data_IF_710351529847
#
_entry.id   IF_710351529847
#
_cell.length_a   1.000
_cell.length_b   1.000
_cell.length_c   1.000
_cell.angle_alpha   90.00
_cell.angle_beta   90.00
_cell.angle_gamma   90.00
#
_symmetry.space_group_name_H-M   'P 1'
#
loop_
_entity.id
_entity.type
_entity.pdbx_description
1 polymer ?
#
# COMPACT_ATOMS: atom_id res chain seq x y z
N UNK A 1 5.18 -14.95 12.87
CA UNK A 1 6.56 -14.68 13.28
C UNK A 1 7.47 -14.02 12.12
N UNK A 2 7.01 -13.29 10.79
CA UNK A 2 7.49 -12.21 9.87
C UNK A 2 7.50 -10.76 10.77
N UNK A 3 6.42 -10.48 11.45
CA UNK A 3 6.32 -9.19 12.42
C UNK A 3 7.57 -8.94 13.48
N UNK A 4 8.34 -10.21 13.96
CA UNK A 4 9.11 -10.46 14.91
C UNK A 4 10.50 -9.78 14.64
N UNK A 5 10.53 -10.00 13.07
CA UNK A 5 11.86 -10.46 12.46
C UNK A 5 11.65 -9.07 11.79
N UNK A 6 10.78 -8.22 11.72
CA UNK A 6 10.74 -7.12 10.74
C UNK A 6 11.03 -6.09 11.92
N UNK A 7 11.08 -6.07 13.07
CA UNK A 7 11.08 -5.05 14.46
C UNK A 7 12.66 -4.84 14.34
N UNK A 8 13.37 -5.80 14.13
CA UNK A 8 15.06 -5.42 14.07
C UNK A 8 15.30 -5.06 12.88
N UNK A 9 14.63 -4.94 11.90
CA UNK A 9 15.02 -4.74 10.19
C UNK A 9 15.02 -3.73 9.74
N UNK A 10 13.57 -3.09 10.29
CA UNK A 10 12.70 -2.16 9.53
C UNK A 10 13.62 -0.66 10.69
N UNK A 11 13.92 0.24 9.89
CA UNK A 11 14.54 1.59 10.49
C UNK A 11 12.70 2.12 11.39
N UNK A 12 13.68 2.50 12.13
CA UNK A 12 12.41 3.16 13.76
C UNK A 12 11.64 4.46 12.66
N UNK A 13 12.43 5.36 11.78
CA UNK A 13 11.24 6.16 11.63
C UNK A 13 10.45 5.32 10.44
N UNK A 14 10.34 4.67 9.98
CA UNK A 14 9.75 3.77 9.31
C UNK A 14 8.67 2.54 9.73
N UNK A 15 8.87 2.44 11.39
CA UNK A 15 8.34 0.96 11.89
C UNK A 15 6.93 1.41 12.47
N UNK A 16 6.32 2.68 12.39
CA UNK A 16 5.11 3.53 12.18
C UNK A 16 4.04 2.69 11.20
N UNK A 17 4.83 2.82 9.89
CA UNK A 17 3.89 2.66 8.35
C UNK A 17 3.71 0.42 8.45
N UNK A 18 4.35 -0.61 10.01
CA UNK A 18 3.85 -1.45 9.79
C UNK A 18 3.60 -1.63 11.48
N UNK A 19 2.29 -2.44 11.59
CA UNK A 19 1.59 -2.73 12.57
C UNK A 19 2.41 -3.74 13.20
N UNK A 20 2.85 -3.26 14.59
CA UNK A 20 3.43 -4.47 15.38
C UNK A 20 2.77 -5.24 16.32
N UNK A 21 2.29 -6.87 16.09
CA UNK A 21 1.39 -7.02 17.04
C UNK A 21 2.27 -6.65 18.76
N UNK A 22 1.35 -6.90 19.53
CA UNK A 22 1.34 -6.29 21.25
C UNK A 22 2.04 -7.93 21.56
N UNK A 23 1.15 -8.71 21.53
CA UNK A 23 1.14 -10.32 22.05
C UNK A 23 0.51 -10.66 20.64
N UNK A 24 1.09 -12.33 21.52
CA UNK A 24 0.56 -13.62 20.35
C UNK A 24 0.19 -14.36 21.74
N UNK A 25 -0.71 -14.85 21.62
CA UNK A 25 -1.32 -15.84 22.86
C UNK A 25 -1.43 -17.34 21.59
N UNK A 26 -1.71 -18.42 22.17
CA UNK A 26 -1.82 -19.66 22.01
C UNK A 26 -2.68 -19.89 22.66
N UNK A 27 -4.44 -20.45 22.79
CA UNK A 27 -4.90 -20.82 23.33
C UNK A 27 -5.16 -22.37 22.61
N UNK A 28 -4.72 -23.02 23.08
CA UNK A 28 -4.63 -24.44 23.32
C UNK A 28 -5.44 -25.38 24.02
N UNK A 29 -6.20 -26.82 23.57
CA UNK A 29 -6.84 -27.89 24.67
C UNK A 29 -8.33 -27.37 24.98
N UNK A 30 -8.21 -28.24 26.26
CA UNK A 30 -9.67 -28.77 26.45
C UNK A 30 -10.75 -27.65 26.85
N UNK A 31 -10.19 -26.68 26.18
CA UNK A 31 -11.51 -25.43 26.22
C UNK A 31 -11.92 -24.50 24.82
N UNK A 32 -11.69 -24.71 24.13
CA UNK A 32 -12.25 -23.95 23.25
C UNK A 32 -13.44 -25.38 21.84
N UNK A 33 -13.44 -26.51 21.89
CA UNK A 33 -14.28 -27.09 21.59
C UNK A 33 -14.33 -28.81 21.72
N UNK A 34 -15.07 -29.24 22.53
CA UNK A 34 -15.53 -30.22 22.51
C UNK A 34 -15.09 -31.17 21.31
N UNK A 35 -13.79 -31.71 20.90
CA UNK A 35 -13.77 -32.76 19.93
C UNK A 35 -12.75 -32.14 19.08
N UNK A 36 -12.00 -30.87 19.10
CA UNK A 36 -11.29 -30.53 18.18
C UNK A 36 -9.28 -30.37 18.85
N UNK A 37 -8.55 -30.56 18.63
CA UNK A 37 -7.43 -30.62 18.84
C UNK A 37 -6.78 -29.26 18.15
N UNK A 38 -7.76 -27.96 18.01
CA UNK A 38 -7.15 -26.93 17.24
C UNK A 38 -6.85 -26.10 17.96
N UNK A 39 -5.47 -25.58 18.10
CA UNK A 39 -4.67 -24.76 18.53
C UNK A 39 -5.16 -23.16 17.88
N UNK A 40 -5.84 -21.99 18.96
CA UNK A 40 -6.44 -20.86 18.21
C UNK A 40 -5.38 -19.86 18.75
N UNK A 41 -4.67 -19.32 17.55
CA UNK A 41 -3.70 -17.97 18.01
C UNK A 41 -4.58 -16.76 18.12
N UNK A 42 -4.46 -16.24 19.01
CA UNK A 42 -4.93 -14.80 19.31
C UNK A 42 -3.83 -13.49 19.39
N UNK A 43 -3.67 -12.66 17.97
CA UNK A 43 -2.61 -11.57 18.19
C UNK A 43 -3.79 -10.29 18.29
N UNK A 44 -2.87 -9.51 19.44
CA UNK A 44 -3.16 -8.64 19.69
C UNK A 44 -2.18 -7.31 19.39
N UNK A 45 -3.46 -6.62 18.77
CA UNK A 45 -2.45 -5.21 17.58
C UNK A 45 -3.26 -3.43 17.99
N UNK A 46 -2.68 -2.76 18.21
CA UNK A 46 -3.38 -1.43 18.22
C UNK A 46 -4.31 -1.26 17.54
N UNK A 47 -5.29 -1.24 17.77
CA UNK A 47 -6.63 -0.40 17.21
C UNK A 47 -6.21 0.66 16.13
N UNK A 48 -6.74 0.56 14.74
CA UNK A 48 -6.87 1.89 13.93
C UNK A 48 -8.07 2.20 14.08
N UNK A 49 -8.22 3.55 14.58
CA UNK A 49 -9.56 4.07 14.63
C UNK A 49 -10.17 5.15 13.58
N UNK A 50 -9.24 4.81 12.62
CA UNK A 50 -9.56 6.17 11.30
C UNK A 50 -10.21 4.82 9.79
N UNK A 51 -10.62 3.72 10.35
CA UNK A 51 -10.56 3.01 9.10
C UNK A 51 -9.07 2.99 8.15
N UNK A 52 -9.59 2.22 7.18
CA UNK A 52 -8.98 1.77 6.24
C UNK A 52 -8.70 2.40 4.95
N UNK A 53 -8.19 2.65 4.41
CA UNK A 53 -7.89 3.05 3.06
C UNK A 53 -9.34 2.65 1.71
N UNK A 54 -9.48 1.88 2.05
CA UNK A 54 -11.30 1.25 1.69
C UNK A 54 -12.34 2.20 2.22
N UNK A 55 -11.83 2.29 3.40
CA UNK A 55 -13.45 3.12 4.25
C UNK A 55 -13.22 4.38 3.52
N UNK A 56 -12.28 5.39 3.19
CA UNK A 56 -11.70 6.67 2.53
C UNK A 56 -12.20 6.16 1.39
N UNK A 57 -11.75 5.48 0.13
CA UNK A 57 -12.36 5.40 -0.93
C UNK A 57 -13.94 5.22 -0.75
N UNK A 58 -14.10 4.29 -0.35
CA UNK A 58 -16.15 3.88 -0.36
C UNK A 58 -16.57 5.33 0.34
N UNK A 59 -16.02 6.27 1.13
CA UNK A 59 -16.49 7.37 1.35
C UNK A 59 -16.92 8.86 0.30
N UNK A 60 -16.00 8.31 -0.49
CA UNK A 60 -16.15 9.60 -1.50
C UNK A 60 -16.80 9.04 -2.44
N UNK A 61 -17.36 7.44 -2.64
CA UNK A 61 -17.74 6.68 -3.41
C UNK A 61 -19.48 7.18 -3.56
N UNK A 62 -19.94 7.07 -2.01
CA UNK A 62 -20.80 6.82 -1.80
C UNK A 62 -21.42 8.54 -2.37
N UNK A 63 -20.78 9.60 -1.95
CA UNK A 63 -21.09 10.69 -2.51
C UNK A 63 -21.07 11.31 -4.05
N UNK A 64 -20.45 10.16 -5.11
CA UNK A 64 -20.49 10.19 -6.10
C UNK A 64 -19.34 11.01 -6.76
N UNK A 65 -18.36 11.07 -6.00
CA UNK A 65 -17.21 11.79 -6.10
C UNK A 65 -15.97 10.90 -6.02
N UNK A 66 -15.07 11.55 -6.83
CA UNK A 66 -13.52 10.90 -7.09
C UNK A 66 -12.53 11.79 -6.45
N UNK A 67 -11.46 10.89 -5.68
CA UNK A 67 -10.48 11.48 -4.28
C UNK A 67 -9.86 12.96 -5.06
N UNK A 68 -9.79 14.23 -4.70
CA UNK A 68 -8.56 14.83 -5.28
C UNK A 68 -6.82 13.94 -5.86
N UNK A 69 -6.33 14.54 -7.07
CA UNK A 69 -5.33 14.27 -7.27
C UNK A 69 -3.95 14.25 -6.30
N UNK A 70 -4.02 15.36 -5.64
CA UNK A 70 -3.29 15.86 -4.74
C UNK A 70 -3.42 14.54 -3.39
N UNK A 71 -4.69 14.30 -3.05
CA UNK A 71 -4.45 13.50 -1.81
C UNK A 71 -4.41 12.05 -2.57
N UNK A 72 -4.51 11.76 -3.62
CA UNK A 72 -4.17 10.41 -4.40
C UNK A 72 -2.11 10.36 -3.96
N UNK A 73 -1.66 11.46 -4.84
CA UNK A 73 -0.27 11.43 -4.57
C UNK A 73 0.20 11.39 -3.24
N UNK A 74 0.01 12.26 -2.37
CA UNK A 74 0.03 11.50 -0.88
C UNK A 74 -0.62 10.57 -0.53
N UNK A 75 -1.25 9.75 -0.43
CA UNK A 75 -1.50 8.27 -0.26
C UNK A 75 -0.10 7.18 -0.97
N UNK A 76 0.30 7.74 -2.32
CA UNK A 76 1.12 7.10 -3.00
C UNK A 76 2.46 6.94 -2.33
N UNK A 77 2.67 8.46 -1.98
CA UNK A 77 3.67 8.74 -1.08
C UNK A 77 4.26 7.61 0.39
N UNK A 78 3.07 7.79 0.87
CA UNK A 78 2.72 6.86 1.95
C UNK A 78 2.87 5.30 2.18
N UNK A 79 2.37 5.03 1.02
CA UNK A 79 1.97 3.77 0.65
C UNK A 79 3.73 2.87 -0.11
N UNK A 80 4.18 3.55 -1.37
CA UNK A 80 5.40 3.57 -1.52
C UNK A 80 6.71 3.24 -0.27
N UNK A 81 6.29 4.64 0.68
CA UNK A 81 7.52 5.03 1.85
C UNK A 81 6.92 3.28 2.68
N UNK A 82 6.19 2.77 3.14
CA UNK A 82 5.75 1.43 3.63
C UNK A 82 6.29 0.59 3.06
N UNK A 83 6.05 0.43 1.86
CA UNK A 83 6.37 -1.00 1.06
C UNK A 83 7.49 -0.44 0.45
N UNK A 84 8.47 0.13 0.46
CA UNK A 84 10.23 0.43 0.56
C UNK A 84 10.87 -0.01 1.71
N UNK A 85 10.35 0.14 2.79
CA UNK A 85 10.65 -0.29 3.96
C UNK A 85 10.80 -1.85 4.40
N UNK A 86 9.79 -2.38 3.98
CA UNK A 86 9.22 -3.68 3.45
C UNK A 86 10.43 -4.27 2.57
N UNK A 87 10.81 -4.46 1.74
CA UNK A 87 11.38 -4.83 0.58
C UNK A 87 12.65 -4.11 0.87
N UNK A 88 13.38 -3.53 1.48
CA UNK A 88 14.65 -3.50 2.35
C UNK A 88 15.41 -3.87 3.15
N UNK A 89 13.88 -4.67 3.88
CA UNK A 89 14.06 -5.53 4.68
C UNK A 89 13.90 -7.24 4.48
N UNK A 90 13.60 -7.43 3.10
CA UNK A 90 14.05 -8.40 2.71
C UNK A 90 12.25 -9.31 2.47
N UNK A 91 11.44 -8.11 2.73
CA UNK A 91 10.13 -9.06 2.35
C UNK A 91 9.07 -8.34 1.35
N UNK A 92 8.50 -9.67 1.00
CA UNK A 92 7.33 -9.18 0.32
C UNK A 92 5.88 -9.35 1.21
N UNK A 93 5.35 -8.51 0.62
CA UNK A 93 3.72 -8.42 1.36
C UNK A 93 2.82 -9.82 0.48
N UNK A 94 2.74 -9.57 -0.59
CA UNK A 94 2.13 -9.89 -1.29
C UNK A 94 0.63 -10.12 -1.39
N UNK A 95 -0.73 -9.30 0.01
CA UNK A 95 -1.83 -8.78 -0.03
C UNK A 95 -1.78 -7.38 -0.13
N UNK A 96 -1.39 -6.56 -0.59
CA UNK A 96 -1.40 -4.86 -0.52
C UNK A 96 -2.63 -4.79 -1.12
N UNK A 97 -3.52 -4.10 -0.33
CA UNK A 97 -4.49 -3.72 -0.95
C UNK A 97 -5.42 -2.48 -0.16
N UNK A 98 -6.45 -1.44 -0.29
CA UNK A 98 -6.97 -0.43 0.39
C UNK A 98 -7.07 -1.27 1.66
N UNK A 99 -8.38 -2.45 1.75
CA UNK A 99 -8.41 -3.24 3.04
C UNK A 99 -7.31 -3.46 3.99
N UNK A 100 -6.28 -3.63 3.68
CA UNK A 100 -4.55 -3.81 4.66
C UNK A 100 -4.17 -2.66 4.66
N UNK A 101 -4.81 -1.56 4.29
CA UNK A 101 -3.67 -0.26 5.09
C UNK A 101 -4.78 0.64 6.00
N UNK A 102 -4.46 0.44 7.02
CA UNK A 102 -5.03 1.13 7.72
C UNK A 102 -4.34 3.09 7.82
N UNK A 103 -5.57 4.07 7.80
CA UNK A 103 -5.39 5.28 7.83
C UNK A 103 -4.79 5.57 9.22
N UNK A 104 -3.30 6.55 9.09
CA UNK A 104 -3.19 7.24 10.38
C UNK A 104 -3.51 8.59 10.46
N UNK A 105 -3.61 9.01 11.48
CA UNK A 105 -4.34 10.58 11.55
C UNK A 105 -4.07 11.12 12.99
N UNK A 106 -2.76 10.78 13.67
CA UNK A 106 -3.09 11.52 14.82
C UNK A 106 -1.78 12.56 15.03
N UNK A 107 -2.15 13.02 16.24
CA UNK A 107 -2.25 14.51 16.16
C UNK A 107 -2.29 15.40 15.91
N UNK A 108 -2.61 16.51 16.62
CA UNK A 108 -3.73 17.87 16.25
C UNK A 108 -2.90 19.33 15.59
N UNK A 109 -1.19 19.11 15.24
CA UNK A 109 -0.98 19.98 14.93
C UNK A 109 -0.56 19.76 13.64
N UNK A 110 -1.25 20.19 12.67
CA UNK A 110 -1.23 20.53 11.25
C UNK A 110 -0.58 21.73 10.45
N UNK A 111 0.63 21.53 10.28
CA UNK A 111 1.28 22.39 9.58
C UNK A 111 1.15 22.42 8.15
N UNK A 112 1.43 22.98 7.26
CA UNK A 112 2.10 22.67 5.42
C UNK A 112 2.94 21.61 5.76
N UNK A 113 2.46 20.00 4.72
CA UNK A 113 3.34 19.05 4.85
C UNK A 113 4.71 19.49 3.68
N UNK A 114 5.39 18.93 4.23
CA UNK A 114 6.40 18.93 3.62
C UNK A 114 7.13 17.41 3.89
N UNK A 115 8.38 16.85 2.96
CA UNK A 115 9.66 15.80 3.16
C UNK A 115 9.48 15.73 3.99
N UNK A 116 10.44 16.66 5.33
CA UNK A 116 10.66 16.46 6.23
C UNK A 116 9.74 16.53 7.67
N UNK A 117 8.45 15.80 7.01
CA UNK A 117 6.76 15.36 8.17
C UNK A 117 6.85 16.46 9.25
N UNK A 118 7.14 17.73 8.77
CA UNK A 118 6.79 18.58 10.53
C UNK A 118 6.09 18.72 11.36
N UNK A 119 5.64 18.86 12.75
CA UNK A 119 4.53 18.89 13.25
C UNK A 119 3.91 17.13 13.43
N UNK A 120 2.31 16.78 13.49
CA UNK A 120 1.90 15.57 13.71
C UNK A 120 2.21 14.68 12.00
N UNK A 121 2.69 15.02 11.17
CA UNK A 121 2.65 14.60 9.79
C UNK A 121 3.53 13.68 10.36
N UNK A 122 4.56 13.09 10.98
CA UNK A 122 4.85 11.46 11.19
C UNK A 122 4.15 10.55 12.08
N UNK A 123 3.25 11.39 12.95
CA UNK A 123 1.47 10.39 13.10
C UNK A 123 0.52 10.09 12.25
N UNK A 124 0.98 10.94 10.80
CA UNK A 124 -0.09 10.31 9.71
C UNK A 124 0.19 9.66 9.00
N UNK A 125 -0.44 9.32 7.97
CA UNK A 125 0.07 8.33 6.60
C UNK A 125 -0.85 6.99 6.50
N UNK A 126 -0.08 5.82 6.49
CA UNK A 126 -0.59 4.92 6.22
C UNK A 126 0.17 3.42 7.41
N UNK A 127 -0.46 2.75 7.41
CA UNK A 127 -0.04 1.05 8.22
C UNK A 127 -0.22 0.42 7.67
N UNK A 128 0.58 -0.68 7.01
CA UNK A 128 0.13 -2.29 6.82
C UNK A 128 0.03 -3.42 7.17
N UNK A 129 -1.24 -4.06 7.22
CA UNK A 129 -1.69 -4.91 8.26
C UNK A 129 -1.95 -6.55 7.40
N UNK A 130 -1.99 -7.20 8.06
CA UNK A 130 -2.39 -8.46 7.74
C UNK A 130 -1.00 -9.02 7.08
N UNK A 131 0.04 -9.97 7.55
CA UNK A 131 1.09 -10.55 6.91
C UNK A 131 0.84 -11.51 6.74
N UNK A 132 -0.39 -12.16 6.65
CA UNK A 132 -0.77 -13.73 6.57
C UNK A 132 -0.07 -14.33 5.48
N UNK A 133 -0.01 -13.39 4.22
CA UNK A 133 0.51 -14.41 3.33
C UNK A 133 1.88 -14.01 2.71
N UNK A 134 2.55 -12.70 3.77
CA UNK A 134 4.36 -12.48 3.67
C UNK A 134 4.93 -13.26 3.35
N UNK A 135 5.90 -13.09 2.34
CA UNK A 135 7.57 -14.09 2.17
C UNK A 135 8.61 -13.31 2.41
N UNK A 136 9.35 -14.17 3.84
CA UNK A 136 10.69 -13.71 4.33
C UNK A 136 11.56 -13.79 3.28
N UNK A 137 11.94 -13.30 2.68
CA UNK A 137 13.01 -13.64 1.29
C UNK A 137 14.50 -13.94 2.03
N UNK A 138 14.55 -13.94 3.02
CA UNK A 138 15.69 -14.57 3.95
C UNK A 138 15.75 -15.93 4.50
N UNK A 139 14.68 -16.61 4.08
CA UNK A 139 14.28 -17.77 4.73
C UNK A 139 14.68 -18.63 3.16
N UNK A 140 14.76 -17.64 2.24
CA UNK A 140 15.30 -18.75 0.87
C UNK A 140 16.21 -18.43 0.07
N UNK A 141 16.58 -19.36 -0.85
CA UNK A 141 17.76 -19.34 -1.79
C UNK A 141 17.85 -18.06 -2.07
N UNK A 142 19.06 -17.40 -3.06
CA UNK A 142 18.57 -16.07 -3.41
C UNK A 142 18.66 -15.73 -4.86
N UNK A 143 18.15 -17.18 -5.57
CA UNK A 143 17.48 -17.67 -6.76
C UNK A 143 16.18 -17.90 -6.58
N UNK A 144 15.54 -18.03 -5.52
CA UNK A 144 13.98 -18.33 -5.60
C UNK A 144 13.33 -17.58 -6.15
N UNK A 145 12.73 -17.95 -7.26
CA UNK A 145 10.93 -17.11 -7.57
C UNK A 145 10.34 -18.11 -7.13
N UNK A 146 8.81 -17.39 -7.03
CA UNK A 146 7.52 -18.29 -6.78
C UNK A 146 6.57 -18.51 -7.89
N UNK A 147 5.86 -19.24 -7.87
CA UNK A 147 4.51 -19.87 -8.97
C UNK A 147 3.45 -19.90 -8.27
N UNK A 148 2.92 -19.64 -9.45
CA UNK A 148 1.32 -19.80 -8.86
C UNK A 148 0.31 -18.63 -8.16
N UNK A 149 -0.39 -18.21 -7.48
CA UNK A 149 -1.22 -16.91 -7.52
C UNK A 149 -1.60 -16.81 -5.68
N UNK A 150 -0.98 -15.94 -5.71
CA UNK A 150 -1.47 -15.58 -4.26
C UNK A 150 -2.11 -14.03 -4.10
N UNK A 151 -2.42 -13.62 -2.83
CA UNK A 151 -3.63 -12.65 -2.50
C UNK A 151 -4.72 -12.24 -3.63
N UNK A 152 -5.20 -11.25 -3.10
CA UNK A 152 -6.88 -10.97 -3.60
C UNK A 152 -6.94 -11.39 -5.21
N UNK A 153 -8.07 -11.60 -5.47
CA UNK A 153 -8.23 -11.25 -6.94
C UNK A 153 -8.95 -9.82 -7.42
N UNK A 154 -8.14 -9.81 -8.71
CA UNK A 154 -8.36 -8.08 -8.85
C UNK A 154 -6.77 -7.35 -8.67
N UNK A 155 -6.05 -7.81 -7.54
CA UNK A 155 -4.69 -7.75 -7.37
C UNK A 155 -3.68 -8.45 -7.66
N UNK A 156 -4.04 -9.27 -8.23
CA UNK A 156 -2.68 -10.12 -9.25
C UNK A 156 -2.20 -9.70 -9.83
N UNK A 157 -0.90 -9.91 -10.02
CA UNK A 157 0.38 -9.47 -10.91
C UNK A 157 -0.35 -10.09 -12.29
N UNK A 158 0.69 -9.68 -13.36
CA UNK A 158 0.35 -10.13 -14.70
C UNK A 158 1.46 -11.77 -14.53
N UNK A 159 2.25 -11.75 -14.43
CA UNK A 159 3.08 -13.02 -13.72
C UNK A 159 2.08 -14.02 -13.57
N UNK A 160 1.76 -13.80 -12.43
CA UNK A 160 0.30 -14.47 -11.81
C UNK A 160 -0.61 -15.26 -12.67
N UNK A 161 -0.79 -14.31 -13.28
CA UNK A 161 -2.24 -14.62 -14.19
C UNK A 161 -1.95 -15.18 -15.76
N UNK A 162 -0.58 -14.97 -15.54
CA UNK A 162 -0.04 -15.83 -16.78
C UNK A 162 0.87 -17.66 -16.67
N UNK A 163 0.87 -17.32 -15.14
CA UNK A 163 1.42 -18.69 -14.88
C UNK A 163 3.04 -18.10 -14.60
N UNK A 164 4.06 -17.30 -14.67
CA UNK A 164 5.23 -17.57 -14.99
C UNK A 164 5.63 -17.00 -13.61
N UNK A 165 7.23 -17.20 -12.85
CA UNK A 165 7.97 -16.78 -11.86
C UNK A 165 7.48 -15.43 -11.84
N UNK A 166 7.14 -15.03 -10.55
CA UNK A 166 7.32 -14.29 -9.80
C UNK A 166 8.11 -13.66 -8.23
N UNK A 167 8.32 -12.64 -7.84
CA UNK A 167 9.27 -11.98 -6.91
C UNK A 167 8.69 -10.59 -6.15
N UNK A 168 9.29 -9.94 -6.69
CA UNK A 168 8.95 -8.13 -5.58
C UNK A 168 7.69 -7.97 -7.29
N UNK A 169 7.09 -8.49 -8.54
CA UNK A 169 6.47 -8.25 -9.02
C UNK A 169 4.65 -8.36 -8.26
N UNK A 170 4.71 -8.68 -7.08
CA UNK A 170 3.31 -9.13 -6.81
C UNK A 170 2.93 -7.33 -6.09
N UNK A 171 4.04 -7.49 -4.86
CA UNK A 171 3.85 -6.06 -4.22
C UNK A 171 3.95 -4.73 -5.43
N UNK A 172 4.41 -4.91 -7.00
CA UNK A 172 4.26 -4.10 -7.33
C UNK A 172 3.26 -3.38 -7.85
N UNK A 173 2.28 -4.64 -8.75
CA UNK A 173 1.11 -4.76 -9.33
C UNK A 173 0.15 -4.32 -8.15
N UNK A 174 0.51 -4.48 -6.69
CA UNK A 174 -0.46 -4.40 -6.03
C UNK A 174 -0.59 -2.96 -5.22
N UNK A 175 0.65 -2.07 -5.24
CA UNK A 175 0.76 -0.95 -5.11
C UNK A 175 0.05 0.12 -6.25
N UNK A 176 0.39 -0.53 -7.22
CA UNK A 176 -0.30 0.25 -8.96
C UNK A 176 -1.60 -0.31 -9.16
N UNK A 177 -2.15 -1.16 -8.52
CA UNK A 177 -3.84 -1.42 -8.16
C UNK A 177 -4.28 -0.66 -7.08
N UNK A 178 -3.88 -0.58 -6.07
CA UNK A 178 -4.27 0.23 -5.08
C UNK A 178 -4.42 1.68 -5.61
N UNK A 179 -3.71 2.40 -5.67
CA UNK A 179 -3.05 3.65 -6.34
C UNK A 179 -4.39 3.98 -7.56
N UNK A 180 -4.61 3.37 -8.35
CA UNK A 180 -5.59 3.13 -9.31
C UNK A 180 -7.08 3.03 -8.75
N UNK A 181 -7.15 2.55 -7.69
CA UNK A 181 -8.35 2.18 -7.54
C UNK A 181 -8.70 3.89 -6.55
N UNK A 182 -7.68 4.62 -5.95
CA UNK A 182 -7.53 5.81 -5.20
C UNK A 182 -8.30 6.82 -6.68
N UNK A 183 -7.61 6.73 -7.47
CA UNK A 183 -7.63 7.59 -8.75
C UNK A 183 -8.85 7.57 -9.46
N UNK A 184 -9.05 6.56 -9.53
CA UNK A 184 -10.33 5.95 -10.58
C UNK A 184 -11.73 5.48 -10.28
N UNK A 185 -11.75 4.91 -8.57
CA UNK A 185 -12.73 4.58 -7.75
C UNK A 185 -13.14 3.06 -8.39
N UNK A 186 -12.35 2.41 -9.21
CA UNK A 186 -12.57 0.98 -9.25
C UNK A 186 -11.49 0.07 -9.72
N UNK A 187 -11.43 -1.18 -9.94
CA UNK A 187 -10.42 -2.17 -9.74
C UNK A 187 -9.62 -1.99 -11.12
N UNK A 188 -7.93 -1.87 -11.29
CA UNK A 188 -7.25 -1.94 -12.23
C UNK A 188 -7.43 -2.96 -13.12
N UNK A 189 -7.97 -2.67 -14.21
CA UNK A 189 -7.71 -3.77 -15.33
C UNK A 189 -6.29 -3.50 -16.31
N UNK A 190 -5.44 -4.42 -16.57
CA UNK A 190 -4.28 -4.02 -17.56
C UNK A 190 -4.32 -5.18 -18.82
N UNK A 191 -4.03 -4.45 -19.87
CA UNK A 191 -3.53 -5.04 -21.13
C UNK A 191 -2.07 -4.66 -21.36
N UNK A 192 -1.84 -5.86 -22.62
CA UNK A 192 -0.58 -5.80 -22.88
C UNK A 192 -0.35 -4.78 -24.48
N UNK A 193 0.30 -3.65 -24.63
CA UNK A 193 0.81 -3.03 -25.50
C UNK A 193 1.87 -3.29 -26.26
N UNK A 194 1.95 -3.36 -27.61
CA UNK A 194 3.00 -3.80 -28.26
C UNK A 194 3.66 -2.56 -28.00
N UNK A 195 5.10 -2.45 -27.96
CA UNK A 195 6.30 -1.35 -28.21
C UNK A 195 7.50 -1.66 -29.18
N UNK A 196 7.69 -0.78 -29.68
CA UNK A 196 8.59 -1.11 -31.43
C UNK A 196 10.15 -1.86 -30.83
N UNK A 197 10.34 -1.61 -29.63
CA UNK A 197 11.71 -2.35 -28.93
C UNK A 197 11.83 -3.22 -28.06
N UNK A 198 10.95 -3.23 -27.68
CA UNK A 198 10.93 -4.17 -25.84
C UNK A 198 9.93 -5.02 -25.77
N UNK A 199 9.34 -5.49 -27.16
CA UNK A 199 8.56 -6.53 -27.10
C UNK A 199 6.93 -5.78 -26.73
N UNK A 200 6.39 -6.48 -25.25
CA UNK A 200 4.97 -6.01 -24.47
C UNK A 200 5.38 -5.50 -23.28
N UNK A 201 4.41 -4.30 -22.96
CA UNK A 201 4.70 -3.96 -22.22
C UNK A 201 2.88 -3.70 -21.38
N UNK A 202 2.84 -3.99 -19.74
CA UNK A 202 1.66 -3.56 -19.69
C UNK A 202 1.32 -2.27 -18.90
N UNK A 203 -0.02 -2.12 -19.56
CA UNK A 203 -0.66 -0.77 -19.06
C UNK A 203 -2.22 -0.75 -18.76
N UNK A 204 -2.75 0.10 -17.11
CA UNK A 204 -4.21 0.28 -16.91
C UNK A 204 -5.01 0.56 -18.32
N UNK A 205 -6.16 -0.44 -18.09
CA UNK A 205 -7.01 0.23 -19.52
C UNK A 205 -7.36 2.05 -19.50
N UNK A 206 -7.81 1.97 -18.28
CA UNK A 206 -7.85 3.30 -18.24
C UNK A 206 -6.86 4.64 -18.18
N UNK A 207 -7.36 5.54 -19.38
CA UNK A 207 -6.57 6.72 -19.57
C UNK A 207 -6.89 7.74 -18.69
N UNK A 208 -5.67 8.22 -17.80
CA UNK A 208 -5.19 9.27 -17.29
C UNK A 208 -6.09 10.37 -18.00
N UNK A 209 -6.83 11.45 -16.52
CA UNK A 209 -7.57 12.37 -17.14
C UNK A 209 -6.45 13.70 -17.43
N UNK A 210 -6.73 14.58 -18.55
CA UNK A 210 -6.10 15.67 -18.57
C UNK A 210 -5.50 16.45 -18.07
N UNK A 211 -6.07 17.08 -17.26
CA UNK A 211 -5.72 17.60 -16.20
C UNK A 211 -5.06 17.14 -14.91
N UNK A 212 -4.98 15.93 -15.07
CA UNK A 212 -3.97 15.57 -14.26
C UNK A 212 -2.56 15.58 -14.14
N UNK A 213 -1.92 15.25 -13.61
CA UNK A 213 -0.36 15.27 -13.52
C UNK A 213 -0.03 13.84 -14.50
N UNK A 214 0.05 13.80 -15.55
CA UNK A 214 -0.47 12.85 -16.61
C UNK A 214 1.31 11.65 -16.76
N UNK A 215 2.21 12.77 -16.98
CA UNK A 215 3.51 12.39 -16.84
C UNK A 215 3.98 11.29 -15.82
N UNK A 216 3.92 12.15 -14.23
CA UNK A 216 4.06 11.33 -13.14
C UNK A 216 3.23 10.37 -13.29
N UNK A 217 1.88 9.98 -13.30
CA UNK A 217 1.50 8.80 -13.63
C UNK A 217 1.75 8.23 -14.15
N UNK A 218 2.14 7.74 -15.55
CA UNK A 218 2.73 7.32 -16.53
C UNK A 218 3.85 6.57 -16.05
N UNK A 219 4.93 7.19 -15.84
CA UNK A 219 5.96 6.86 -15.04
C UNK A 219 5.72 5.58 -13.80
N UNK A 220 4.55 6.24 -12.68
CA UNK A 220 4.07 5.60 -11.66
C UNK A 220 3.56 3.91 -12.05
N UNK A 221 2.79 3.88 -13.19
CA UNK A 221 2.65 3.02 -13.48
C UNK A 221 3.22 2.38 -14.48
N UNK A 222 4.25 2.68 -15.56
CA UNK A 222 5.10 1.74 -16.49
C UNK A 222 5.98 1.35 -15.24
N UNK A 223 6.71 2.08 -14.28
CA UNK A 223 7.97 1.32 -13.45
C UNK A 223 7.14 0.06 -12.78
N UNK A 224 5.98 -0.02 -12.23
CA UNK A 224 5.26 -0.74 -11.32
C UNK A 224 4.70 -1.64 -12.07
N UNK A 225 4.29 -1.66 -13.20
CA UNK A 225 3.91 -2.83 -13.60
C UNK A 225 5.05 -3.36 -14.98
N UNK A 226 6.00 -2.82 -15.01
CA UNK A 226 6.78 -3.67 -16.01
C UNK A 226 8.13 -4.20 -15.49
N UNK A 227 8.19 -3.81 -13.83
CA UNK A 227 9.26 -4.36 -13.26
C UNK A 227 10.11 -5.85 -13.61
N UNK A 228 11.39 -5.75 -13.92
CA UNK A 228 11.95 -6.55 -14.53
C UNK A 228 12.03 -8.22 -13.61
N UNK A 229 11.81 -9.46 -13.63
CA UNK A 229 11.49 -10.48 -12.68
C UNK A 229 12.90 -11.15 -11.52
N UNK A 230 14.07 -10.57 -11.84
CA UNK A 230 14.99 -11.59 -11.86
C UNK A 230 16.30 -11.39 -10.79
N UNK A 231 15.98 -10.20 -9.94
CA UNK A 231 17.07 -9.77 -8.55
C UNK A 231 16.44 -9.94 -7.31
N UNK A 232 16.14 -10.60 -6.56
CA UNK A 232 15.73 -11.03 -5.24
C UNK A 232 17.04 -9.68 -3.91
N UNK A 233 18.09 -9.40 -4.76
CA UNK A 233 18.92 -9.04 -4.27
C UNK A 233 18.97 -7.52 -4.37
N UNK A 234 18.48 -6.84 -5.25
CA UNK A 234 17.92 -5.54 -5.66
C UNK A 234 16.50 -5.07 -5.44
N UNK A 235 15.96 -4.44 -4.30
CA UNK A 235 14.32 -4.27 -3.94
C UNK A 235 14.29 -3.54 -5.14
N UNK A 236 12.62 -3.16 -5.60
CA UNK A 236 12.40 -2.24 -6.50
C UNK A 236 13.12 -1.04 -6.39
N UNK A 237 12.91 0.42 -7.32
CA UNK A 237 13.70 1.64 -6.61
C UNK A 237 12.39 2.52 -6.54
N UNK A 238 11.64 2.00 -5.29
CA UNK A 238 10.15 2.21 -4.80
C UNK A 238 10.80 3.86 -3.98
N UNK A 239 11.74 4.17 -3.83
CA UNK A 239 12.34 5.41 -3.44
C UNK A 239 12.71 6.57 -4.38
N UNK A 240 12.71 6.21 -5.34
CA UNK A 240 12.83 6.71 -6.65
C UNK A 240 11.47 7.49 -6.86
N UNK A 241 10.32 6.27 -7.33
CA UNK A 241 9.17 6.99 -7.21
C UNK A 241 8.32 7.96 -6.79
N UNK A 242 8.97 7.79 -5.02
CA UNK A 242 8.38 8.13 -3.99
C UNK A 242 9.07 9.95 -3.92
N UNK A 243 10.59 9.65 -4.53
CA UNK A 243 10.54 11.27 -4.30
C UNK A 243 10.45 12.24 -5.53
N UNK A 244 10.04 11.31 -6.63
CA UNK A 244 9.13 12.00 -7.75
C UNK A 244 7.85 12.80 -7.25
N UNK A 245 7.12 12.26 -6.57
CA UNK A 245 5.75 12.97 -5.94
C UNK A 245 6.13 13.84 -4.78
N UNK A 246 6.95 13.65 -4.00
CA UNK A 246 7.61 14.47 -3.40
C UNK A 246 7.98 15.62 -3.32
N UNK A 247 9.03 15.66 -4.43
CA UNK A 247 9.23 16.83 -5.49
C UNK A 247 8.43 17.81 -5.75
N UNK A 248 7.47 16.90 -6.58
CA UNK A 248 6.31 17.83 -7.47
C UNK A 248 4.93 18.49 -6.33
N UNK A 249 4.94 18.20 -4.98
CA UNK A 249 4.42 18.47 -4.51
C UNK A 249 4.98 19.87 -3.27
N UNK A 250 6.63 19.53 -3.42
CA UNK A 250 7.32 20.80 -2.68
C UNK A 250 7.61 21.53 -3.98
N UNK A 251 7.70 21.89 -5.25
CA UNK A 251 8.05 22.68 -6.03
C UNK A 251 6.60 23.19 -6.78
N UNK A 252 5.58 22.72 -6.50
CA UNK A 252 4.30 23.36 -6.97
C UNK A 252 3.57 24.16 -5.71
N UNK A 253 4.61 23.93 -4.67
CA UNK A 253 3.73 24.79 -2.71
C UNK A 253 2.84 23.96 -2.43
N UNK A 254 2.38 22.93 -3.01
CA UNK A 254 0.95 22.43 -2.88
C UNK A 254 0.52 21.77 -1.57
N UNK A 255 1.69 21.95 -0.43
CA UNK A 255 1.77 21.70 1.12
C UNK A 255 0.44 22.00 1.64
N UNK A 256 0.33 23.15 1.74
CA UNK A 256 -0.83 23.71 2.05
C UNK A 256 -2.58 23.22 1.54
N UNK A 257 -2.31 23.21 0.32
CA UNK A 257 -3.68 22.54 0.17
C UNK A 257 -3.45 21.23 0.26
N UNK A 258 -2.40 20.06 0.38
CA UNK A 258 -2.51 19.31 0.87
C UNK A 258 -3.06 19.16 2.60
N UNK A 259 -2.55 19.97 3.44
CA UNK A 259 -3.53 19.66 4.48
C UNK A 259 -4.60 20.36 4.36
N UNK A 260 -5.24 21.06 4.04
CA UNK A 260 -6.40 21.56 3.83
C UNK A 260 -7.77 19.98 3.07
N UNK A 261 -7.03 19.90 1.98
CA UNK A 261 -7.83 18.50 1.22
C UNK A 261 -7.79 17.15 2.47
N UNK A 262 -7.00 16.95 3.51
CA UNK A 262 -7.07 15.90 4.49
C UNK A 262 -7.42 16.26 5.22
N UNK A 263 -7.63 17.49 5.75
CA UNK A 263 -8.48 18.04 6.82
C UNK A 263 -9.58 17.85 6.63
N UNK A 264 -10.62 18.71 5.33
CA UNK A 264 -12.00 17.88 4.76
C UNK A 264 -12.12 16.60 4.78
N UNK A 265 -10.90 15.65 4.21
CA UNK A 265 -11.33 14.33 4.57
C UNK A 265 -11.59 13.77 5.48
N UNK A 266 -10.67 14.22 6.78
CA UNK A 266 -11.22 13.34 7.87
C UNK A 266 -12.47 14.00 8.59
N UNK A 267 -12.62 14.84 8.80
CA UNK A 267 -14.02 15.59 8.83
C UNK A 267 -15.03 15.03 8.46
N UNK A 268 -14.94 14.96 6.92
CA UNK A 268 -16.44 14.34 6.11
C UNK A 268 -16.53 12.40 6.86
N UNK A 269 -15.24 11.79 6.78
CA UNK A 269 -15.71 10.25 7.58
C UNK A 269 -15.96 10.77 8.31
N UNK A 270 -15.38 11.23 9.67
CA UNK A 270 -15.88 11.27 11.24
C UNK A 270 -17.74 11.18 11.13
N UNK A 271 -17.95 12.84 10.16
CA UNK A 271 -19.65 12.27 9.66
C UNK A 271 -20.32 11.34 9.39
N UNK A 272 -19.52 10.65 8.64
CA UNK A 272 -20.30 9.58 7.82
C UNK A 272 -20.57 8.74 8.78
N UNK A 273 -19.48 8.25 9.72
CA UNK A 273 -19.52 7.60 10.62
C UNK A 273 -20.73 7.88 12.14
N UNK A 274 -20.26 8.97 11.88
CA UNK A 274 -21.37 9.40 13.22
C UNK A 274 -22.96 8.89 12.85
N UNK A 275 -23.13 9.26 11.61
CA UNK A 275 -24.79 8.88 10.97
C UNK A 275 -24.53 7.63 10.47
N UNK A 276 -23.83 6.50 10.80
CA UNK A 276 -24.33 5.16 10.62
C UNK A 276 -24.21 4.92 9.22
N UNK A 277 -23.21 5.58 8.57
CA UNK A 277 -23.29 5.68 6.71
C UNK A 277 -21.75 4.63 6.73
N UNK A 278 -20.82 3.81 7.58
CA UNK A 278 -20.04 2.79 6.98
C UNK A 278 -20.60 1.81 6.64
#
# INVERSE_FOLDING_TARGET
MVCKRLAGRIDPLHAAGVVQPSALHLVGGADVVKGSDAEIGVLIMPFGDHGTLQDVLNSYLRVGKQMDELIVMYYAIELLRVVESLHLAGVVHADIKPDNLLVRNGGDNWCDWAVTRPGSWKLKGLSLIDFGLAIDLGMYDWQTVFVGDCGTEGFRCSEMIEGKPWTWQADMHQIAATVHALLFGKYMQVHKVLTDFDGFKYRPRESLKRWWRTELWEIFFEVLLNFPTLDFKSPPPLGDLRRMFEEHIMEERLGAQLRVGLMKQTVSMFQQLREGKT
#
